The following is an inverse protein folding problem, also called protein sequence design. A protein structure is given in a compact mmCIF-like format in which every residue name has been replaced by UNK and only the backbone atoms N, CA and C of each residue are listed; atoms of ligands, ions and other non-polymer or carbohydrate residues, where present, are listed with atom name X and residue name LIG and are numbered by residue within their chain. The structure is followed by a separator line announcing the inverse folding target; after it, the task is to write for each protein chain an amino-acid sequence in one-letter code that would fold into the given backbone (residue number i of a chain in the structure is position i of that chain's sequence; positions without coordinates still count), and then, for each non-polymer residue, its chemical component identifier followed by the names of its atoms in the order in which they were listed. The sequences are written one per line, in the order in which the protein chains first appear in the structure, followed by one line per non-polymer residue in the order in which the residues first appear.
data_IF_450986752838
#
_entry.id   IF_450986752838
#
_cell.length_a   1.000
_cell.length_b   1.000
_cell.length_c   1.000
_cell.angle_alpha   90.00
_cell.angle_beta   90.00
_cell.angle_gamma   90.00
#
_symmetry.space_group_name_H-M   'P 1'
#
loop_
_entity.id
_entity.type
_entity.pdbx_description
1 polymer ?
#
# COMPACT_ATOMS: atom_id res chain seq x y z
N UNK A 1 8.38 -7.61 -0.87
CA UNK A 1 7.95 -6.68 -1.19
C UNK A 1 8.79 -5.41 -0.83
N UNK A 2 9.50 -4.60 -2.01
CA UNK A 2 10.14 -3.73 -2.51
C UNK A 2 10.13 -2.70 -1.13
N UNK A 3 9.20 -2.55 -1.00
CA UNK A 3 8.91 -1.06 -0.12
C UNK A 3 8.95 -1.68 1.71
N UNK A 4 8.94 -2.54 2.03
CA UNK A 4 9.02 -2.90 3.59
C UNK A 4 9.86 -3.52 3.65
N UNK A 5 10.81 -4.46 2.20
CA UNK A 5 11.99 -5.38 2.54
C UNK A 5 11.03 -7.05 3.19
N UNK A 6 10.04 -7.09 3.53
CA UNK A 6 9.50 -7.81 4.21
C UNK A 6 8.51 -9.25 2.75
N UNK A 7 8.34 -10.67 3.89
CA UNK A 7 7.65 -11.64 2.81
C UNK A 7 6.61 -11.00 2.03
N UNK A 8 5.90 -11.63 0.85
CA UNK A 8 4.53 -11.49 0.13
C UNK A 8 3.37 -11.49 1.35
N UNK A 9 3.64 -12.74 1.87
CA UNK A 9 2.18 -13.01 2.87
C UNK A 9 2.37 -11.24 3.85
N UNK A 10 3.24 -10.87 4.35
CA UNK A 10 3.36 -9.43 5.08
C UNK A 10 2.52 -8.60 4.40
N UNK A 11 3.15 -8.64 3.10
CA UNK A 11 2.17 -7.64 2.26
C UNK A 11 0.68 -7.22 2.13
N UNK A 12 0.06 -8.74 1.96
CA UNK A 12 -1.06 -9.03 2.41
C UNK A 12 -1.78 -8.83 3.47
N UNK A 13 -1.11 -8.88 4.24
CA UNK A 13 -1.58 -8.45 6.05
C UNK A 13 -1.36 -6.68 6.45
N UNK A 14 -0.95 -6.12 5.55
CA UNK A 14 -0.82 -4.51 5.49
C UNK A 14 -2.26 -3.75 4.70
N UNK A 15 -2.12 -4.78 3.43
CA UNK A 15 -3.52 -4.26 2.84
C UNK A 15 -4.36 -4.82 3.72
N UNK A 16 -4.66 -5.44 4.27
CA UNK A 16 -5.80 -5.99 5.04
C UNK A 16 -6.04 -4.65 6.15
N UNK A 17 -4.93 -4.32 6.66
CA UNK A 17 -4.87 -3.59 7.52
C UNK A 17 -5.66 -2.42 6.75
N UNK A 18 -4.47 -1.76 6.08
CA UNK A 18 -5.06 -0.28 5.13
C UNK A 18 -6.45 -0.46 4.70
N UNK A 19 -7.46 -1.51 4.12
CA UNK A 19 -8.48 -1.56 4.44
C UNK A 19 -9.60 -1.06 5.17
N UNK A 20 -9.14 -2.45 6.67
CA UNK A 20 -10.02 -1.85 7.69
C UNK A 20 -9.94 -0.59 8.54
N UNK A 21 -8.96 0.14 8.36
CA UNK A 21 -8.48 1.06 8.98
C UNK A 21 -9.54 2.30 7.78
N UNK A 22 -9.94 2.56 6.72
CA UNK A 22 -10.84 3.13 5.89
C UNK A 22 -12.03 2.55 5.79
N UNK A 23 -12.48 1.52 6.76
CA UNK A 23 -13.87 0.73 6.53
C UNK A 23 -13.86 -0.09 5.65
N UNK A 24 -13.56 -0.44 4.55
CA UNK A 24 -13.56 -1.08 3.53
C UNK A 24 -13.76 -2.41 3.55
N UNK A 25 -14.77 -3.05 2.40
CA UNK A 25 -15.44 -4.19 2.33
C UNK A 25 -14.47 -5.06 1.75
N UNK A 26 -14.57 -6.11 2.10
CA UNK A 26 -12.57 -7.01 1.41
C UNK A 26 -12.45 -7.00 0.74
N UNK A 27 -13.37 -6.90 -1.01
CA UNK A 27 -13.12 -6.88 -2.16
C UNK A 27 -12.75 -5.45 -2.50
N UNK A 28 -13.07 -4.30 -1.49
CA UNK A 28 -12.69 -3.37 -2.52
C UNK A 28 -11.10 -3.35 -2.49
N UNK A 29 -10.66 -2.63 -3.43
CA UNK A 29 -9.19 -2.44 -3.50
C UNK A 29 -8.44 -1.19 -3.02
N UNK A 30 -7.63 -0.88 -2.71
CA UNK A 30 -6.52 -0.06 -2.26
C UNK A 30 -5.98 1.03 -3.31
N UNK A 31 -6.12 1.97 -3.51
CA UNK A 31 -5.42 2.63 -4.14
C UNK A 31 -3.73 3.18 -3.74
N UNK A 32 -3.10 3.72 -4.66
CA UNK A 32 -1.90 4.19 -3.93
C UNK A 32 -1.67 5.30 -3.33
N UNK A 33 -2.55 6.31 -3.26
CA UNK A 33 -2.82 7.27 -2.31
C UNK A 33 -3.39 7.18 -0.78
N UNK A 34 -4.23 6.02 -1.17
CA UNK A 34 -5.05 5.30 0.09
C UNK A 34 -3.99 4.79 0.92
N UNK A 35 -3.12 4.15 0.24
CA UNK A 35 -1.83 3.14 1.46
C UNK A 35 -0.79 4.06 1.29
N UNK A 36 -0.55 5.23 0.72
CA UNK A 36 0.35 6.52 1.11
C UNK A 36 -0.01 7.33 2.44
N UNK A 37 -1.44 7.66 2.71
CA UNK A 37 -2.38 8.39 3.73
C UNK A 37 -1.79 7.31 4.74
N UNK A 38 -2.04 6.58 4.55
CA UNK A 38 -1.99 5.53 6.00
C UNK A 38 -1.07 5.05 6.54
N UNK A 39 0.23 5.32 5.76
CA UNK A 39 1.05 5.30 6.27
C UNK A 39 2.01 6.67 6.49
N UNK A 40 1.58 7.91 5.84
CA UNK A 40 1.95 8.86 6.41
C UNK A 40 3.39 9.73 5.31
N UNK A 41 3.22 8.88 4.32
CA UNK A 41 4.55 9.38 3.34
C UNK A 41 3.47 9.72 1.87
N UNK A 42 4.62 10.31 1.18
CA UNK A 42 4.51 11.24 -0.20
C UNK A 42 3.83 10.45 -0.73
N UNK A 43 2.97 10.33 -1.52
CA UNK A 43 2.36 9.39 -2.91
C UNK A 43 3.30 9.23 -3.88
N UNK A 44 4.12 10.41 -4.39
CA UNK A 44 5.31 10.41 -5.19
C UNK A 44 6.39 9.83 -4.91
N UNK A 45 6.86 9.36 -3.48
CA UNK A 45 7.85 8.65 -3.23
C UNK A 45 7.47 7.28 -3.71
N UNK A 46 6.29 6.56 -3.09
CA UNK A 46 6.03 5.12 -3.60
C UNK A 46 5.61 5.00 -5.08
N UNK A 47 4.86 6.01 -5.85
CA UNK A 47 4.75 5.77 -7.36
C UNK A 47 6.36 5.80 -7.80
N UNK A 48 7.70 6.45 -7.12
CA UNK A 48 9.00 6.22 -7.90
C UNK A 48 9.45 4.84 -8.07
N UNK A 49 8.89 4.48 -6.35
CA UNK A 49 9.57 2.63 -6.26
C UNK A 49 8.67 1.97 -6.97
N UNK A 50 7.36 2.34 -7.37
CA UNK A 50 6.36 1.27 -7.52
C UNK A 50 6.63 1.29 -9.20
N UNK A 51 6.68 2.38 -9.58
CA UNK A 51 6.21 2.50 -11.58
C UNK A 51 7.87 2.93 -11.74
N UNK A 52 8.57 1.59 -12.07
CA UNK A 52 10.13 2.03 -12.42
C UNK A 52 9.93 2.54 -13.96
N UNK A 53 10.13 3.72 -14.07
CA UNK A 53 10.52 4.77 -15.18
C UNK A 53 11.52 3.12 -16.23
N UNK A 54 10.87 3.36 -17.39
CA UNK A 54 11.99 2.30 -17.70
C UNK A 54 12.94 3.40 -18.90
#
# INVERSE_FOLDING_TARGET
MIFTGRSRSYAYKILKHVRESLGKAKHHLITIQEFADFHGIPVNEIEDLIVKKP
#
